data_IF_277959871878
#
_entry.id   IF_277959871878
#
_cell.length_a   1.000
_cell.length_b   1.000
_cell.length_c   1.000
_cell.angle_alpha   90.00
_cell.angle_beta   90.00
_cell.angle_gamma   90.00
#
_symmetry.space_group_name_H-M   'P 1'
#
loop_
_entity.id
_entity.type
_entity.pdbx_description
1 polymer ?
2 branched ?
3 water ?
#
# COMPACT_ATOMS: atom_id res chain seq x y z
N UNK A 3 10.73 9.54 14.57
CA UNK A 3 9.34 9.14 14.53
C UNK A 3 9.33 7.94 13.63
N UNK A 4 8.65 6.90 14.06
CA UNK A 4 8.70 5.64 13.37
C UNK A 4 9.58 4.76 14.23
N UNK A 5 9.61 3.53 13.78
CA UNK A 5 10.36 2.49 14.43
C UNK A 5 11.18 1.80 13.36
N UNK A 6 12.47 1.69 13.61
CA UNK A 6 13.38 0.95 12.77
C UNK A 6 13.38 -0.49 13.27
N UNK A 7 12.90 -1.43 12.46
CA UNK A 7 12.89 -2.84 12.80
C UNK A 7 14.05 -3.44 12.02
N UNK A 8 15.17 -3.63 12.72
CA UNK A 8 16.42 -4.07 12.12
C UNK A 8 16.33 -5.37 11.33
N UNK A 9 15.52 -6.29 11.84
CA UNK A 9 15.41 -7.63 11.27
C UNK A 9 14.62 -7.76 10.00
N UNK A 10 13.82 -6.75 9.68
CA UNK A 10 12.93 -6.87 8.55
C UNK A 10 13.53 -6.29 7.27
N UNK A 11 14.08 -7.13 6.40
CA UNK A 11 14.58 -6.68 5.12
C UNK A 11 13.55 -7.10 4.10
N UNK A 12 12.75 -6.15 3.64
CA UNK A 12 11.73 -6.46 2.67
C UNK A 12 12.41 -6.46 1.31
N UNK A 13 12.94 -7.63 0.96
CA UNK A 13 13.64 -7.83 -0.30
C UNK A 13 12.77 -8.67 -1.22
N UNK A 14 13.19 -8.87 -2.47
CA UNK A 14 12.48 -9.74 -3.38
C UNK A 14 12.29 -11.12 -2.76
N UNK A 15 11.04 -11.60 -2.83
CA UNK A 15 10.69 -12.92 -2.35
C UNK A 15 10.13 -12.94 -0.93
N UNK A 16 10.21 -11.86 -0.15
CA UNK A 16 9.67 -11.80 1.20
C UNK A 16 8.22 -11.36 1.11
N UNK A 17 7.41 -11.66 2.11
CA UNK A 17 6.00 -11.30 2.15
C UNK A 17 5.83 -10.38 3.33
N UNK A 18 5.46 -9.14 3.05
CA UNK A 18 5.20 -8.15 4.07
C UNK A 18 3.69 -8.04 4.28
N UNK A 19 3.15 -8.31 5.45
CA UNK A 19 1.73 -8.14 5.71
C UNK A 19 1.56 -6.92 6.59
N UNK A 20 0.64 -6.03 6.23
CA UNK A 20 0.29 -4.91 7.07
C UNK A 20 -1.13 -5.18 7.54
N UNK A 21 -1.41 -4.91 8.80
CA UNK A 21 -2.74 -5.09 9.36
C UNK A 21 -3.10 -3.86 10.16
N UNK A 22 -4.38 -3.61 10.33
CA UNK A 22 -4.82 -2.48 11.10
C UNK A 22 -6.32 -2.33 11.03
N UNK A 23 -6.80 -1.16 11.40
CA UNK A 23 -8.24 -0.90 11.44
C UNK A 23 -8.54 0.33 10.61
N UNK A 24 -9.54 0.25 9.74
CA UNK A 24 -9.96 1.40 8.96
C UNK A 24 -10.83 2.25 9.88
N UNK A 25 -10.73 3.56 9.82
CA UNK A 25 -11.57 4.43 10.63
C UNK A 25 -13.03 4.29 10.24
N UNK A 26 -13.90 4.68 11.14
CA UNK A 26 -15.30 4.83 10.78
C UNK A 26 -15.38 6.10 9.94
N UNK A 27 -16.42 6.21 9.11
CA UNK A 27 -16.60 7.33 8.19
C UNK A 27 -15.33 7.74 7.42
N UNK A 28 -14.62 6.82 6.78
CA UNK A 28 -13.39 7.11 6.07
C UNK A 28 -13.58 7.80 4.72
N UNK A 29 -12.61 8.59 4.34
CA UNK A 29 -12.51 9.07 2.97
C UNK A 29 -11.67 8.06 2.22
N UNK A 30 -10.43 7.83 2.69
CA UNK A 30 -9.51 6.94 2.02
C UNK A 30 -8.31 6.66 2.91
N UNK A 31 -7.57 5.59 2.62
CA UNK A 31 -6.30 5.39 3.30
C UNK A 31 -5.36 4.67 2.34
N UNK A 32 -4.05 4.88 2.50
CA UNK A 32 -3.08 4.21 1.66
C UNK A 32 -1.98 3.50 2.42
N UNK A 33 -1.48 2.49 1.74
CA UNK A 33 -0.30 1.75 2.16
C UNK A 33 0.76 2.24 1.19
N UNK A 34 1.88 2.70 1.74
CA UNK A 34 2.96 3.26 0.95
C UNK A 34 4.27 2.55 1.24
N UNK A 35 4.93 1.99 0.23
CA UNK A 35 6.27 1.41 0.40
C UNK A 35 7.22 2.02 -0.61
N UNK A 36 8.44 2.25 -0.16
CA UNK A 36 9.44 2.82 -1.02
C UNK A 36 10.67 3.17 -0.23
N UNK A 37 11.29 4.27 -0.61
CA UNK A 37 12.49 4.74 0.07
C UNK A 37 12.17 5.79 1.12
N UNK A 38 11.09 6.54 0.95
CA UNK A 38 10.72 7.61 1.86
C UNK A 38 9.31 8.02 1.46
N UNK A 39 8.69 8.93 2.21
CA UNK A 39 7.38 9.46 1.89
C UNK A 39 7.39 10.12 0.51
N UNK A 40 8.53 10.65 0.07
CA UNK A 40 8.62 11.29 -1.23
C UNK A 40 8.97 10.40 -2.40
N UNK A 41 9.47 9.21 -2.12
CA UNK A 41 9.93 8.36 -3.19
C UNK A 41 9.33 7.00 -2.87
N UNK A 42 8.21 6.74 -3.54
CA UNK A 42 7.42 5.56 -3.28
C UNK A 42 7.32 4.65 -4.49
N UNK A 43 7.65 3.36 -4.33
CA UNK A 43 7.44 2.40 -5.41
C UNK A 43 5.97 1.97 -5.47
N UNK A 44 5.21 1.98 -4.38
CA UNK A 44 3.81 1.63 -4.45
C UNK A 44 3.05 2.46 -3.44
N UNK A 45 2.00 3.10 -3.95
CA UNK A 45 1.04 3.85 -3.16
C UNK A 45 -0.24 3.09 -3.46
N UNK A 46 -0.87 2.45 -2.48
CA UNK A 46 -2.06 1.66 -2.69
C UNK A 46 -3.16 2.35 -1.92
N UNK A 47 -4.03 3.06 -2.63
CA UNK A 47 -5.05 3.89 -2.02
C UNK A 47 -6.45 3.28 -2.12
N UNK A 48 -7.08 2.98 -0.99
CA UNK A 48 -8.46 2.52 -0.96
C UNK A 48 -9.32 3.73 -0.70
N UNK A 49 -10.06 4.14 -1.71
CA UNK A 49 -10.91 5.31 -1.63
C UNK A 49 -12.35 4.88 -1.45
N UNK A 50 -12.86 5.19 -0.27
CA UNK A 50 -14.22 4.86 0.10
C UNK A 50 -15.18 5.91 -0.44
N UNK A 51 -15.06 7.13 0.05
CA UNK A 51 -15.99 8.20 -0.28
C UNK A 51 -15.09 9.38 -0.50
N UNK A 52 -14.67 9.50 -1.74
CA UNK A 52 -13.71 10.51 -2.09
C UNK A 52 -14.17 11.15 -3.39
N UNK A 53 -15.17 12.02 -3.26
CA UNK A 53 -15.75 12.70 -4.41
C UNK A 53 -16.25 11.72 -5.46
N UNK A 54 -15.71 11.82 -6.67
CA UNK A 54 -16.10 10.94 -7.77
C UNK A 54 -15.69 9.51 -7.52
N UNK A 55 -14.60 9.33 -6.77
CA UNK A 55 -14.13 8.00 -6.46
C UNK A 55 -14.86 7.46 -5.25
N UNK A 56 -15.66 6.44 -5.54
CA UNK A 56 -16.42 5.74 -4.54
C UNK A 56 -15.94 4.31 -4.67
N UNK A 57 -15.48 3.73 -3.57
CA UNK A 57 -15.00 2.35 -3.53
C UNK A 57 -14.11 1.94 -4.70
N UNK A 58 -13.08 2.75 -4.83
CA UNK A 58 -12.10 2.58 -5.89
C UNK A 58 -10.71 2.40 -5.27
N UNK A 59 -9.93 1.48 -5.81
CA UNK A 59 -8.53 1.28 -5.43
C UNK A 59 -7.75 2.00 -6.51
N UNK A 60 -6.82 2.84 -6.09
CA UNK A 60 -5.94 3.57 -6.98
C UNK A 60 -4.52 3.18 -6.59
N UNK A 61 -3.73 2.77 -7.55
CA UNK A 61 -2.33 2.42 -7.36
C UNK A 61 -1.48 3.34 -8.21
N UNK A 62 -0.38 3.80 -7.63
CA UNK A 62 0.52 4.68 -8.34
C UNK A 62 1.88 4.65 -7.64
N UNK A 63 2.82 5.43 -8.14
CA UNK A 63 4.14 5.63 -7.59
C UNK A 63 4.50 7.10 -7.79
N UNK A 64 5.58 7.54 -7.15
CA UNK A 64 6.08 8.88 -7.30
C UNK A 64 7.55 8.91 -6.90
N UNK A 65 8.30 9.70 -7.64
CA UNK A 65 9.68 9.98 -7.31
C UNK A 65 9.79 11.37 -6.71
N UNK A 66 8.70 12.15 -6.69
CA UNK A 66 8.79 13.52 -6.22
C UNK A 66 7.62 13.87 -5.31
N UNK A 67 7.26 12.97 -4.41
CA UNK A 67 6.17 13.21 -3.47
C UNK A 67 4.85 13.52 -4.17
N UNK A 68 4.14 14.49 -3.63
CA UNK A 68 2.84 14.85 -4.16
C UNK A 68 2.88 15.51 -5.53
N UNK A 69 4.05 15.93 -6.00
CA UNK A 69 4.11 16.51 -7.33
C UNK A 69 4.67 15.55 -8.37
N UNK A 70 4.78 14.26 -8.08
CA UNK A 70 5.33 13.35 -9.07
C UNK A 70 4.44 12.16 -9.34
N UNK A 71 3.16 12.15 -8.97
CA UNK A 71 2.30 10.99 -9.20
C UNK A 71 2.26 10.68 -10.68
N UNK A 72 2.40 9.41 -11.00
CA UNK A 72 2.51 9.00 -12.39
C UNK A 72 1.19 8.40 -12.90
N UNK A 73 1.22 7.39 -13.78
CA UNK A 73 0.00 6.76 -14.26
C UNK A 73 -0.70 5.89 -13.22
N UNK A 74 -1.93 6.27 -12.90
CA UNK A 74 -2.75 5.48 -12.01
C UNK A 74 -3.24 4.21 -12.66
N UNK A 75 -3.27 3.15 -11.87
CA UNK A 75 -3.96 1.92 -12.22
C UNK A 75 -5.04 1.83 -11.15
N UNK A 76 -6.27 1.62 -11.60
CA UNK A 76 -7.46 1.60 -10.76
C UNK A 76 -8.15 0.26 -10.80
N UNK A 77 -8.86 -0.03 -9.73
CA UNK A 77 -9.67 -1.23 -9.67
C UNK A 77 -10.92 -0.86 -8.91
N UNK A 78 -12.08 -1.41 -9.26
CA UNK A 78 -13.25 -1.24 -8.41
C UNK A 78 -13.62 -2.58 -7.79
N UNK A 79 -12.69 -3.53 -7.72
CA UNK A 79 -12.96 -4.80 -7.07
C UNK A 79 -12.60 -4.52 -5.61
N UNK A 80 -13.50 -3.79 -4.96
CA UNK A 80 -13.24 -3.22 -3.63
C UNK A 80 -13.89 -4.04 -2.53
N UNK A 81 -13.13 -4.55 -1.56
CA UNK A 81 -13.71 -5.44 -0.56
C UNK A 81 -13.57 -4.99 0.89
N UNK A 82 -12.90 -3.86 1.15
CA UNK A 82 -12.75 -3.42 2.53
C UNK A 82 -13.96 -2.59 2.94
N UNK A 83 -14.14 -2.45 4.25
CA UNK A 83 -15.26 -1.76 4.83
C UNK A 83 -14.78 -0.86 5.95
N UNK A 84 -15.48 0.25 6.09
CA UNK A 84 -15.23 1.23 7.14
C UNK A 84 -15.28 0.54 8.49
N UNK A 85 -14.40 0.94 9.41
CA UNK A 85 -14.38 0.42 10.77
C UNK A 85 -13.84 -1.00 10.92
N UNK A 86 -13.42 -1.67 9.85
CA UNK A 86 -13.00 -3.05 9.93
C UNK A 86 -11.49 -3.21 10.07
N UNK A 87 -11.14 -4.42 10.54
CA UNK A 87 -9.76 -4.84 10.57
C UNK A 87 -9.39 -5.22 9.13
N UNK A 88 -8.20 -4.92 8.62
CA UNK A 88 -7.78 -5.33 7.29
C UNK A 88 -6.37 -5.90 7.40
N UNK A 89 -6.00 -6.70 6.41
CA UNK A 89 -4.63 -7.16 6.21
C UNK A 89 -4.38 -7.16 4.72
N UNK A 90 -3.23 -6.65 4.33
CA UNK A 90 -2.81 -6.66 2.95
C UNK A 90 -1.38 -7.20 2.95
N UNK A 91 -1.10 -8.19 2.11
CA UNK A 91 0.23 -8.74 1.96
C UNK A 91 0.81 -8.32 0.62
N UNK A 92 2.05 -7.87 0.68
CA UNK A 92 2.78 -7.41 -0.48
C UNK A 92 4.03 -8.25 -0.66
N UNK A 93 4.32 -8.59 -1.89
CA UNK A 93 5.58 -9.19 -2.26
C UNK A 93 5.91 -8.60 -3.62
N UNK A 94 7.12 -8.79 -4.12
CA UNK A 94 7.50 -8.26 -5.40
C UNK A 94 8.70 -8.98 -5.97
N UNK A 95 8.87 -8.87 -7.27
CA UNK A 95 10.11 -9.29 -7.88
C UNK A 95 10.60 -8.07 -8.66
N UNK A 96 11.60 -8.19 -9.54
CA UNK A 96 12.16 -7.04 -10.24
C UNK A 96 11.16 -6.42 -11.22
N UNK A 97 10.13 -7.15 -11.62
CA UNK A 97 9.12 -6.70 -12.59
C UNK A 97 7.81 -6.19 -12.02
N UNK A 98 7.28 -6.84 -10.99
CA UNK A 98 5.96 -6.57 -10.46
C UNK A 98 5.86 -6.67 -8.94
N UNK A 99 4.89 -5.93 -8.43
CA UNK A 99 4.40 -6.03 -7.07
C UNK A 99 3.17 -6.91 -7.19
N UNK A 100 3.00 -7.71 -6.17
CA UNK A 100 1.89 -8.63 -6.03
C UNK A 100 1.20 -8.23 -4.73
N UNK A 101 -0.07 -7.84 -4.83
CA UNK A 101 -0.85 -7.33 -3.71
C UNK A 101 -1.94 -8.32 -3.41
N UNK A 102 -1.91 -8.91 -2.24
CA UNK A 102 -2.91 -9.86 -1.84
C UNK A 102 -3.71 -9.25 -0.70
N UNK A 103 -4.96 -8.87 -0.98
CA UNK A 103 -5.81 -8.34 0.06
C UNK A 103 -6.56 -9.50 0.69
N UNK A 104 -6.50 -9.60 2.02
CA UNK A 104 -7.15 -10.69 2.72
C UNK A 104 -8.65 -10.59 2.50
N UNK A 105 -9.21 -11.72 2.09
CA UNK A 105 -10.60 -11.88 1.67
C UNK A 105 -11.00 -11.02 0.49
N UNK A 106 -10.00 -10.53 -0.24
CA UNK A 106 -10.22 -9.67 -1.36
C UNK A 106 -9.43 -10.13 -2.56
N UNK A 107 -9.22 -9.26 -3.53
CA UNK A 107 -8.49 -9.60 -4.74
C UNK A 107 -6.99 -9.62 -4.57
N UNK A 108 -6.41 -10.18 -5.61
CA UNK A 108 -4.99 -10.16 -5.79
C UNK A 108 -4.80 -9.20 -6.94
N UNK A 109 -3.92 -8.22 -6.79
CA UNK A 109 -3.66 -7.23 -7.82
C UNK A 109 -2.17 -7.25 -8.13
N UNK A 110 -1.76 -6.74 -9.29
CA UNK A 110 -0.36 -6.62 -9.65
C UNK A 110 -0.16 -5.19 -10.04
N UNK A 111 1.06 -4.72 -9.89
CA UNK A 111 1.40 -3.35 -10.25
C UNK A 111 2.85 -3.39 -10.72
N UNK A 112 3.32 -2.65 -11.72
CA UNK A 112 4.70 -2.70 -12.14
C UNK A 112 5.66 -2.22 -11.07
N UNK A 113 6.84 -2.82 -11.07
CA UNK A 113 7.93 -2.36 -10.22
C UNK A 113 8.62 -1.38 -11.15
N UNK A 114 8.13 -0.16 -11.16
CA UNK A 114 8.60 0.89 -12.06
C UNK A 114 10.06 1.27 -11.96
N UNK A 115 10.62 1.20 -10.76
CA UNK A 115 11.98 1.64 -10.52
C UNK A 115 12.96 0.48 -10.33
N UNK A 116 12.59 -0.75 -10.67
CA UNK A 116 13.46 -1.91 -10.53
C UNK A 116 14.14 -2.04 -9.17
N UNK A 117 13.31 -1.97 -8.15
CA UNK A 117 13.75 -2.05 -6.78
C UNK A 117 13.86 -3.50 -6.34
N UNK A 118 14.90 -3.79 -5.57
CA UNK A 118 15.09 -5.11 -5.00
C UNK A 118 15.10 -5.10 -3.48
N UNK A 119 14.97 -3.92 -2.89
CA UNK A 119 14.94 -3.74 -1.45
C UNK A 119 14.12 -2.47 -1.20
N UNK A 120 13.21 -2.47 -0.22
CA UNK A 120 12.40 -1.29 0.09
C UNK A 120 12.51 -0.98 1.58
N UNK A 121 13.17 0.10 1.99
CA UNK A 121 13.44 0.42 3.40
C UNK A 121 12.34 1.12 4.18
N UNK A 122 11.29 1.59 3.51
CA UNK A 122 10.30 2.43 4.15
C UNK A 122 8.86 1.98 3.94
N UNK A 123 8.10 2.09 5.02
CA UNK A 123 6.69 1.76 5.01
C UNK A 123 5.90 2.81 5.79
N UNK A 124 4.78 3.27 5.22
CA UNK A 124 3.86 4.11 5.96
C UNK A 124 2.43 3.79 5.57
N UNK A 125 1.53 4.07 6.48
CA UNK A 125 0.12 4.00 6.21
C UNK A 125 -0.30 5.45 6.31
N UNK A 126 -1.10 5.98 5.38
CA UNK A 126 -1.58 7.34 5.49
C UNK A 126 -3.10 7.37 5.35
N UNK A 127 -3.73 8.42 5.87
CA UNK A 127 -5.16 8.55 5.71
C UNK A 127 -5.97 7.96 6.83
N UNK A 128 -7.17 7.53 6.50
CA UNK A 128 -8.16 7.16 7.49
C UNK A 128 -8.14 5.73 7.98
N UNK A 129 -7.03 5.37 8.59
CA UNK A 129 -6.87 4.04 9.14
C UNK A 129 -5.73 4.07 10.15
N UNK A 130 -5.63 3.02 10.96
CA UNK A 130 -4.62 2.86 11.99
C UNK A 130 -3.81 1.59 11.68
N UNK A 131 -2.48 1.70 11.55
CA UNK A 131 -1.60 0.55 11.36
C UNK A 131 -1.36 -0.09 12.73
N UNK A 132 -1.62 -1.37 12.93
CA UNK A 132 -1.34 -1.99 14.22
C UNK A 132 -0.33 -3.11 14.09
N UNK A 133 -0.17 -3.71 12.91
CA UNK A 133 0.66 -4.90 12.73
C UNK A 133 1.51 -4.86 11.48
N UNK A 134 2.75 -5.32 11.59
CA UNK A 134 3.62 -5.54 10.45
C UNK A 134 4.24 -6.90 10.67
N UNK A 135 4.12 -7.70 9.63
CA UNK A 135 4.63 -9.05 9.66
C UNK A 135 5.50 -9.26 8.43
N UNK A 136 6.58 -10.02 8.53
CA UNK A 136 7.42 -10.30 7.39
C UNK A 136 7.78 -11.78 7.46
N UNK A 137 7.58 -12.47 6.35
CA UNK A 137 7.87 -13.89 6.24
C UNK A 137 8.60 -14.17 4.93
X LIG B 1 -6.62 11.86 -10.27
X LIG B 1 -6.54 11.76 -8.73
X LIG B 1 -5.22 12.35 -8.25
X LIG B 1 -5.08 13.79 -8.77
X LIG B 1 -3.78 14.44 -8.34
X LIG B 1 -6.37 13.30 -10.72
X LIG B 1 -6.31 13.35 -12.09
X LIG B 1 -7.90 11.44 -10.69
X LIG B 1 -6.63 10.41 -8.35
X LIG B 1 -5.20 12.36 -6.80
X LIG B 1 -5.11 13.76 -10.21
X LIG B 1 -2.66 13.72 -8.82
X LIG B 2 -4.02 11.97 -6.19
X LIG B 2 -4.12 12.16 -4.68
X LIG B 2 -2.88 11.61 -3.98
X LIG B 2 -2.60 10.16 -4.43
X LIG B 2 -2.59 10.08 -5.96
X LIG B 2 -2.42 8.66 -6.46
X LIG B 2 -4.25 13.55 -4.39
X LIG B 2 -3.08 11.65 -2.58
X LIG B 2 -3.60 9.32 -3.90
X LIG B 2 -3.83 10.60 -6.50
X LIG B 2 -2.36 8.63 -7.86
#
# INVERSE_FOLDING_TARGET
XSGGLQVKNFDFTVGKFLTVGGFINNSPQRFSVNVGESMNSLSLHLDHRFNYGADQNTIVMNSTLKGDNGWETEQRSTNFTLSAGQYFEITLSYDINKFYIDILDGPNLEFPNRYSKEFLPFLSLAGDARLTLVKLE
BGC C2 C3 C4 C5 C6 C1 O1 O2 O3 O4 O5 O6
GAL C1 C2 C3 C4 C5 C6 O2 O3 O4 O5 O6
#
